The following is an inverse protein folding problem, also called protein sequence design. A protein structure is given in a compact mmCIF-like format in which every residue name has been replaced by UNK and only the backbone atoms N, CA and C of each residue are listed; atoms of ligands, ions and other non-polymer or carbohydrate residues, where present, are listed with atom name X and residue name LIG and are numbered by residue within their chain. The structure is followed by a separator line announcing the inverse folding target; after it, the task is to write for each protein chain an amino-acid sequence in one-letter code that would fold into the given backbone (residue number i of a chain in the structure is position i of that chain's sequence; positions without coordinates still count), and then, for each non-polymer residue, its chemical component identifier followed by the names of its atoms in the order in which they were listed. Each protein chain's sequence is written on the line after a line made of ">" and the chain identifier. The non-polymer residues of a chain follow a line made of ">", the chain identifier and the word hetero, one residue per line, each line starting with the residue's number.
data_IF_657489113925
#
_entry.id   IF_657489113925
#
_cell.length_a   1.000
_cell.length_b   1.000
_cell.length_c   1.000
_cell.angle_alpha   90.00
_cell.angle_beta   90.00
_cell.angle_gamma   90.00
#
_symmetry.space_group_name_H-M   'P 1'
#
loop_
_entity.id
_entity.type
_entity.pdbx_description
1 polymer ?
#
# COMPACT_ATOMS: atom_id res chain seq x y z
N UNK A 1 12.26 16.17 -5.68
CA UNK A 1 12.65 17.73 -5.23
C UNK A 1 14.41 17.54 -5.11
N UNK A 2 14.83 17.50 -6.31
CA UNK A 2 16.46 17.63 -6.17
C UNK A 2 16.80 19.16 -5.44
N UNK A 3 16.99 19.72 -4.41
CA UNK A 3 17.37 20.51 -3.85
C UNK A 3 18.82 20.19 -4.54
N UNK A 4 18.89 22.04 -5.22
CA UNK A 4 20.35 22.16 -6.04
C UNK A 4 21.31 22.65 -4.72
N UNK A 5 22.11 21.27 -4.92
CA UNK A 5 23.26 21.54 -3.72
C UNK A 5 23.95 22.74 -3.62
N UNK A 6 23.92 23.70 -4.72
CA UNK A 6 24.23 24.76 -4.61
C UNK A 6 23.36 25.37 -4.49
N UNK A 7 22.49 25.65 -4.38
CA UNK A 7 21.36 26.36 -4.05
C UNK A 7 21.14 26.38 -2.28
N UNK A 8 21.27 25.31 -1.69
CA UNK A 8 21.24 25.16 -0.36
C UNK A 8 21.95 25.82 0.63
N UNK A 9 23.41 25.40 -0.07
CA UNK A 9 24.31 25.89 0.43
C UNK A 9 25.09 27.06 -0.01
N UNK A 10 24.66 27.86 -1.15
CA UNK A 10 24.25 29.24 -1.14
C UNK A 10 23.04 29.73 -0.23
N UNK A 11 22.20 29.39 -0.27
CA UNK A 11 21.83 29.74 1.15
C UNK A 11 21.84 29.78 2.34
N UNK A 12 23.18 29.15 2.86
CA UNK A 12 23.89 29.06 3.92
C UNK A 12 24.82 30.03 4.11
N UNK A 13 25.41 30.55 3.13
CA UNK A 13 26.16 31.58 2.73
C UNK A 13 25.90 33.64 2.32
N UNK A 14 24.35 33.20 2.17
CA UNK A 14 23.25 34.34 2.22
C UNK A 14 23.71 35.22 3.58
N UNK A 15 24.12 36.87 2.97
CA UNK A 15 24.23 37.50 4.42
C UNK A 15 22.76 37.91 5.14
N UNK A 16 22.02 37.24 5.34
CA UNK A 16 20.71 37.34 5.72
C UNK A 16 21.18 36.30 6.84
N UNK A 17 21.95 35.07 6.45
CA UNK A 17 21.80 34.08 7.40
C UNK A 17 23.24 34.31 8.45
N UNK A 18 22.70 34.45 9.54
CA UNK A 18 23.10 34.85 11.10
C UNK A 18 24.35 33.61 11.29
N UNK A 19 24.95 32.59 10.23
CA UNK A 19 25.66 31.59 10.88
C UNK A 19 26.95 32.04 10.93
N UNK A 20 28.06 31.88 11.87
CA UNK A 20 29.07 31.62 11.52
C UNK A 20 29.97 30.96 10.60
N UNK A 21 30.87 31.12 9.95
CA UNK A 21 31.07 30.59 8.82
C UNK A 21 32.15 29.22 8.81
N UNK A 22 32.67 29.80 10.12
CA UNK A 22 33.43 28.85 10.72
C UNK A 22 32.76 27.34 11.23
N UNK A 23 31.30 27.83 11.74
CA UNK A 23 30.39 26.61 12.05
C UNK A 23 29.81 25.97 10.82
N UNK A 24 29.70 26.80 10.31
CA UNK A 24 28.95 25.88 8.80
C UNK A 24 30.36 24.91 8.13
N UNK A 25 31.56 25.61 8.01
CA UNK A 25 32.78 24.98 7.51
C UNK A 25 32.91 23.73 8.39
N UNK A 26 33.25 23.70 10.39
CA UNK A 26 33.13 22.57 11.43
C UNK A 26 31.69 21.79 10.69
N UNK A 27 30.57 22.09 10.08
CA UNK A 27 29.62 21.04 10.16
C UNK A 27 29.73 20.03 9.12
N UNK A 28 30.42 21.15 8.04
CA UNK A 28 30.73 20.06 6.80
C UNK A 28 31.92 19.23 6.46
N UNK A 29 32.90 19.36 7.69
CA UNK A 29 34.10 18.31 7.62
C UNK A 29 33.85 17.20 9.03
N UNK A 30 33.14 17.89 9.74
CA UNK A 30 33.48 16.80 10.95
C UNK A 30 32.99 15.66 11.10
N UNK A 31 31.65 15.05 9.87
CA UNK A 31 30.71 13.97 9.61
C UNK A 31 31.34 13.34 9.00
N UNK A 32 31.91 13.19 8.13
CA UNK A 32 32.91 12.86 6.89
C UNK A 32 34.10 12.32 7.69
N UNK A 33 34.81 12.85 8.95
CA UNK A 33 35.99 12.57 9.31
C UNK A 33 35.96 11.17 9.95
N UNK A 34 34.86 11.22 11.00
CA UNK A 34 34.26 10.46 12.04
C UNK A 34 33.96 9.08 10.92
N UNK A 35 32.99 9.64 9.71
CA UNK A 35 32.90 8.47 9.13
C UNK A 35 33.89 7.45 8.70
N UNK A 36 35.20 8.24 8.00
CA UNK A 36 36.60 7.93 7.62
C UNK A 36 37.60 6.85 8.53
N UNK A 37 37.10 7.11 9.83
CA UNK A 37 37.47 7.01 10.64
C UNK A 37 37.22 5.25 11.50
N UNK A 38 35.75 5.57 11.01
CA UNK A 38 35.03 4.04 11.55
C UNK A 38 35.28 2.91 10.53
N UNK A 39 35.43 3.67 9.03
CA UNK A 39 35.38 2.83 8.32
C UNK A 39 37.10 2.16 8.41
N UNK A 40 37.74 2.83 8.80
CA UNK A 40 39.28 2.59 9.05
C UNK A 40 39.44 1.23 10.06
N UNK A 41 38.78 1.87 11.25
CA UNK A 41 38.40 1.00 12.76
C UNK A 41 38.18 -0.15 11.67
N UNK A 42 36.50 0.08 11.34
CA UNK A 42 35.73 -1.57 10.91
C UNK A 42 36.70 -2.52 10.04
N UNK A 43 37.69 -1.99 9.16
CA UNK A 43 38.69 -2.58 8.45
C UNK A 43 39.86 -3.26 9.06
N UNK A 44 39.97 -2.54 10.40
CA UNK A 44 41.59 -2.96 10.97
C UNK A 44 40.74 -4.24 12.10
N UNK A 45 39.70 -3.73 12.04
CA UNK A 45 38.58 -5.21 13.37
C UNK A 45 38.56 -6.25 12.32
N UNK A 46 38.04 -6.54 11.04
CA UNK A 46 38.21 -7.46 10.49
C UNK A 46 39.24 -8.20 9.96
N UNK A 47 40.30 -6.80 9.34
CA UNK A 47 41.62 -7.80 9.22
C UNK A 47 42.29 -8.30 10.47
N UNK A 48 41.95 -7.81 11.86
CA UNK A 48 42.95 -8.85 13.04
C UNK A 48 42.25 -9.77 13.19
N UNK A 49 40.53 -9.91 12.85
CA UNK A 49 39.64 -11.17 13.38
C UNK A 49 39.10 -12.34 12.49
N UNK A 50 40.14 -11.71 11.07
CA UNK A 50 39.31 -12.62 9.46
C UNK A 50 37.95 -12.17 9.44
N UNK A 51 37.11 -12.17 10.45
CA UNK A 51 35.64 -11.58 10.32
C UNK A 51 34.99 -11.81 11.40
N UNK A 52 33.91 -11.06 11.53
CA UNK A 52 33.17 -10.40 12.15
C UNK A 52 32.29 -11.63 13.55
N UNK A 53 32.47 -12.52 12.88
CA UNK A 53 31.66 -13.50 13.82
C UNK A 53 32.97 -13.89 14.63
N UNK A 54 34.19 -14.53 14.15
CA UNK A 54 35.12 -14.15 15.14
C UNK A 54 35.55 -13.27 16.13
N UNK A 55 35.04 -11.95 15.69
CA UNK A 55 35.42 -10.70 16.34
C UNK A 55 34.56 -10.70 17.73
N UNK A 56 32.83 -11.04 17.66
CA UNK A 56 32.27 -11.54 18.44
C UNK A 56 32.39 -12.74 19.36
N UNK A 57 33.30 -13.38 18.89
CA UNK A 57 33.43 -15.00 19.64
C UNK A 57 35.05 -14.41 20.83
N UNK A 58 35.73 -13.45 20.22
CA UNK A 58 36.78 -13.00 21.03
C UNK A 58 36.84 -12.18 22.08
N UNK A 59 35.57 -10.82 21.70
CA UNK A 59 35.33 -10.23 22.43
C UNK A 59 33.82 -10.17 23.12
N UNK A 60 33.58 -11.49 23.09
CA UNK A 60 32.58 -12.02 23.97
C UNK A 60 32.46 -11.77 25.61
N UNK A 61 33.26 -11.54 26.24
CA UNK A 61 33.67 -11.73 27.74
C UNK A 61 33.71 -9.84 28.15
N UNK A 62 33.32 -9.37 26.53
CA UNK A 62 33.14 -7.60 27.26
C UNK A 62 31.57 -7.42 26.73
N UNK A 63 31.33 -8.06 26.26
CA UNK A 63 29.57 -8.10 25.95
C UNK A 63 28.92 -7.87 27.02
N UNK A 64 27.68 -7.10 26.72
CA UNK A 64 26.50 -7.50 27.97
C UNK A 64 25.69 -8.45 27.50
N UNK A 65 24.98 -9.29 28.63
CA UNK A 65 24.16 -9.81 28.25
C UNK A 65 22.80 -10.18 26.66
N UNK A 66 23.19 -11.42 25.84
CA UNK A 66 22.36 -10.74 24.66
C UNK A 66 23.49 -9.83 23.85
N UNK A 67 24.68 -9.15 23.97
CA UNK A 67 24.80 -8.40 22.93
C UNK A 67 25.53 -9.13 21.83
N UNK A 68 26.21 -8.87 20.80
CA UNK A 68 27.05 -10.12 20.13
C UNK A 68 28.05 -9.33 20.15
N UNK A 69 28.38 -8.21 19.98
CA UNK A 69 29.25 -7.24 20.34
C UNK A 69 29.57 -6.16 21.15
N UNK A 70 30.87 -5.83 21.76
CA UNK A 70 30.87 -4.81 23.07
C UNK A 70 29.84 -3.55 22.06
N UNK A 71 29.59 -2.09 22.64
CA UNK A 71 28.68 -1.13 22.37
C UNK A 71 29.80 -0.09 21.12
N UNK A 72 31.00 -0.39 21.93
CA UNK A 72 31.92 0.50 20.39
C UNK A 72 32.50 -0.21 19.34
N UNK A 73 32.52 -1.63 19.69
CA UNK A 73 32.92 -1.72 18.27
C UNK A 73 31.55 -2.09 17.53
N UNK A 74 30.47 -2.67 18.10
CA UNK A 74 29.28 -2.31 17.06
C UNK A 74 28.78 -1.38 16.98
N UNK A 75 29.42 0.26 16.93
CA UNK A 75 28.92 1.25 16.91
C UNK A 75 30.17 1.92 15.95
N UNK A 76 31.36 0.99 15.97
CA UNK A 76 32.16 1.57 14.57
C UNK A 76 31.65 1.03 13.16
N UNK A 77 30.92 -0.49 13.77
CA UNK A 77 30.40 -0.80 12.22
C UNK A 77 29.16 -0.09 11.76
N UNK A 78 28.40 0.09 12.88
CA UNK A 78 26.91 0.69 12.09
C UNK A 78 27.26 2.20 11.62
N UNK A 79 28.34 3.21 11.80
CA UNK A 79 29.14 4.02 11.13
C UNK A 79 29.55 3.96 10.08
N UNK A 80 30.90 3.11 9.98
CA UNK A 80 31.31 2.47 8.84
C UNK A 80 30.04 2.72 7.48
N UNK A 81 29.31 1.66 8.08
CA UNK A 81 27.90 1.07 6.85
C UNK A 81 27.12 2.58 6.19
N UNK A 82 27.08 3.91 7.18
CA UNK A 82 26.75 4.94 6.51
C UNK A 82 26.62 5.53 5.31
N UNK A 83 27.26 5.35 4.55
CA UNK A 83 28.40 5.84 3.06
C UNK A 83 28.58 5.28 2.23
N UNK A 84 28.96 5.24 1.24
CA UNK A 84 29.83 4.29 0.19
C UNK A 84 31.04 4.50 0.26
N UNK A 85 31.84 3.34 -0.04
CA UNK A 85 33.19 3.26 0.22
C UNK A 85 33.31 1.78 -0.39
N UNK A 86 34.41 1.79 -0.77
CA UNK A 86 35.16 0.36 -1.07
C UNK A 86 34.49 -0.92 -0.24
N UNK A 87 35.14 -0.56 1.05
CA UNK A 87 34.73 -2.09 1.79
C UNK A 87 33.07 -2.19 2.24
N UNK A 88 32.20 -1.29 1.65
CA UNK A 88 31.03 -1.28 2.45
C UNK A 88 30.09 -2.51 2.01
N UNK A 89 30.40 -3.41 0.85
CA UNK A 89 29.71 -4.50 0.43
C UNK A 89 30.01 -5.79 1.82
N UNK A 90 31.72 -5.59 2.09
CA UNK A 90 32.27 -6.18 2.95
C UNK A 90 31.25 -6.29 4.07
N UNK A 91 31.33 -5.17 4.85
CA UNK A 91 30.56 -4.55 6.23
C UNK A 91 29.54 -4.83 5.91
N UNK A 92 29.03 -4.68 5.30
CA UNK A 92 27.30 -4.92 5.27
C UNK A 92 26.94 -6.13 5.45
N UNK A 93 27.27 -7.46 4.61
CA UNK A 93 27.21 -8.91 4.39
C UNK A 93 27.92 -9.34 5.84
N UNK A 94 29.10 -9.13 6.27
CA UNK A 94 29.45 -9.53 7.80
C UNK A 94 28.66 -9.02 8.61
N UNK A 95 28.09 -7.81 8.74
CA UNK A 95 26.95 -7.49 10.05
C UNK A 95 25.57 -8.32 10.00
N UNK A 96 25.45 -8.24 8.25
CA UNK A 96 24.40 -9.44 7.90
C UNK A 96 24.27 -10.46 8.65
N UNK A 97 25.41 -11.20 8.35
CA UNK A 97 25.58 -12.71 8.94
C UNK A 97 25.54 -12.94 10.43
N UNK A 98 26.00 -11.63 10.86
CA UNK A 98 26.50 -11.87 12.36
C UNK A 98 24.76 -11.47 13.42
N UNK A 99 23.89 -10.94 12.39
CA UNK A 99 22.86 -10.43 12.94
C UNK A 99 21.63 -11.02 12.75
N UNK A 100 21.45 -11.63 11.25
CA UNK A 100 20.51 -12.24 10.82
C UNK A 100 19.46 -12.98 11.76
N UNK A 101 19.65 -13.45 12.67
CA UNK A 101 19.33 -14.25 13.61
C UNK A 101 18.29 -13.47 14.78
N UNK A 102 18.23 -12.40 14.31
CA UNK A 102 17.00 -11.49 15.09
C UNK A 102 17.53 -11.64 17.14
N UNK A 103 18.72 -12.33 17.25
CA UNK A 103 18.62 -12.49 19.20
C UNK A 103 19.00 -11.13 19.67
N UNK A 104 20.07 -10.20 19.07
CA UNK A 104 20.41 -9.03 19.01
C UNK A 104 19.25 -7.85 19.21
N UNK A 105 18.16 -7.62 19.77
CA UNK A 105 17.35 -6.64 19.48
C UNK A 105 18.34 -5.45 19.91
N UNK A 106 18.62 -5.36 20.90
CA UNK A 106 19.58 -4.25 21.21
C UNK A 106 20.60 -3.32 20.11
N UNK A 107 21.58 -3.84 19.69
CA UNK A 107 21.79 -3.51 18.20
C UNK A 107 20.97 -3.11 17.17
N UNK A 108 19.80 -4.24 16.90
CA UNK A 108 18.76 -3.54 16.04
C UNK A 108 18.07 -1.98 16.27
N UNK A 109 17.70 -1.66 17.04
CA UNK A 109 17.24 -0.73 17.77
C UNK A 109 18.27 0.61 17.85
N UNK A 110 18.94 0.31 17.88
CA UNK A 110 20.90 1.13 17.93
C UNK A 110 21.09 1.72 16.41
N UNK A 111 20.89 0.37 15.21
CA UNK A 111 21.09 0.79 13.98
C UNK A 111 19.88 1.88 13.32
N UNK A 112 19.09 1.59 13.75
CA UNK A 112 17.54 2.67 13.59
C UNK A 112 18.21 4.10 13.71
N UNK A 113 18.65 4.66 15.10
CA UNK A 113 18.71 5.43 15.84
C UNK A 113 19.85 6.08 14.89
N UNK A 114 20.62 5.70 14.77
CA UNK A 114 22.31 6.16 14.18
C UNK A 114 21.79 6.54 12.45
N UNK A 115 20.71 5.77 11.91
CA UNK A 115 20.91 6.87 10.44
C UNK A 115 19.70 7.94 10.76
N UNK A 116 18.85 7.73 11.76
CA UNK A 116 18.29 9.05 11.52
C UNK A 116 19.35 10.16 12.34
N UNK A 117 20.27 9.88 12.67
CA UNK A 117 21.03 10.96 13.93
C UNK A 117 21.20 12.41 12.69
N UNK A 118 20.95 13.08 13.02
CA UNK A 118 20.63 14.64 12.65
C UNK A 118 22.16 15.12 11.87
N UNK A 119 23.05 14.61 12.36
CA UNK A 119 25.06 15.21 11.74
C UNK A 119 24.79 14.41 10.38
N UNK A 120 24.03 13.57 10.03
CA UNK A 120 24.19 12.60 9.28
C UNK A 120 22.90 12.87 7.86
N UNK A 121 22.25 14.13 8.30
CA UNK A 121 21.31 14.41 7.27
C UNK A 121 21.78 14.59 6.04
N UNK A 122 23.34 15.53 5.82
CA UNK A 122 24.20 15.90 4.64
C UNK A 122 24.38 14.79 3.90
N UNK A 123 24.77 13.50 4.62
CA UNK A 123 25.91 12.92 3.80
C UNK A 123 24.84 11.59 2.92
N UNK A 124 25.29 11.73 2.07
CA UNK A 124 25.02 10.96 1.01
C UNK A 124 24.74 9.44 1.21
N UNK A 125 23.55 8.68 1.14
CA UNK A 125 23.48 7.28 1.52
C UNK A 125 23.65 6.30 0.04
N UNK A 126 24.06 5.60 0.86
CA UNK A 126 24.62 4.25 -0.58
C UNK A 126 23.37 4.18 -1.13
N UNK A 127 23.61 4.08 -2.55
CA UNK A 127 22.88 2.98 -3.76
C UNK A 127 22.69 1.51 -3.82
N UNK A 128 21.69 0.98 -3.80
CA UNK A 128 21.51 -0.65 -3.81
C UNK A 128 22.34 -0.93 -5.02
N UNK A 129 21.76 -0.16 -6.10
CA UNK A 129 22.49 -0.22 -7.68
C UNK A 129 23.42 0.59 -7.68
N UNK A 130 24.66 0.26 -9.22
CA UNK A 130 25.49 0.92 -9.57
C UNK A 130 24.91 2.14 -10.66
N UNK A 131 25.98 2.73 -11.27
CA UNK A 131 25.00 3.99 -12.56
C UNK A 131 24.27 3.38 -13.59
N UNK A 132 24.84 2.10 -13.74
CA UNK A 132 24.28 0.87 -14.76
C UNK A 132 22.75 0.65 -14.28
N UNK A 133 22.43 0.37 -13.12
CA UNK A 133 21.34 0.16 -12.51
C UNK A 133 21.61 -1.38 -11.97
N UNK A 134 22.59 -2.08 -12.44
CA UNK A 134 23.23 -3.12 -11.74
C UNK A 134 23.10 -2.92 -10.11
N UNK A 135 22.69 -4.47 -9.47
CA UNK A 135 23.22 -4.30 -8.20
C UNK A 135 24.33 -4.58 -7.69
N UNK A 136 24.58 -3.59 -6.68
CA UNK A 136 26.15 -3.17 -6.80
C UNK A 136 26.32 -3.79 -5.08
N UNK A 137 25.21 -3.90 -4.36
CA UNK A 137 25.27 -4.60 -2.90
C UNK A 137 24.06 -5.80 -2.65
N UNK A 138 24.22 -7.00 -1.86
CA UNK A 138 23.35 -8.03 -1.76
C UNK A 138 22.29 -7.09 -0.74
N UNK A 139 20.82 -7.30 -1.65
CA UNK A 139 19.86 -6.53 -1.10
C UNK A 139 19.14 -6.72 0.56
N UNK A 140 19.34 -8.37 0.92
CA UNK A 140 19.29 -8.52 2.41
C UNK A 140 20.26 -7.77 3.54
N UNK A 141 20.94 -7.70 3.24
CA UNK A 141 22.47 -7.07 3.77
C UNK A 141 22.15 -5.72 3.59
N UNK A 142 22.21 -4.96 2.78
CA UNK A 142 21.60 -3.79 2.19
C UNK A 142 19.88 -3.44 2.98
N UNK A 143 19.38 -3.65 3.25
CA UNK A 143 18.01 -3.67 4.19
C UNK A 143 18.21 -3.65 5.84
N UNK A 144 19.26 -4.25 5.78
CA UNK A 144 19.87 -4.42 7.34
C UNK A 144 19.96 -3.32 7.91
N UNK A 145 20.20 -2.07 7.30
CA UNK A 145 20.78 -0.60 7.63
C UNK A 145 19.78 -0.06 6.70
N UNK A 146 19.92 0.20 5.23
CA UNK A 146 19.41 1.14 4.26
C UNK A 146 18.13 0.81 4.05
N UNK A 147 17.32 0.29 4.74
CA UNK A 147 15.97 -0.60 3.97
C UNK A 147 15.18 0.96 3.49
N UNK A 148 15.18 2.33 3.93
CA UNK A 148 14.10 2.98 3.37
C UNK A 148 15.08 3.91 1.94
N UNK A 149 16.33 3.31 1.72
CA UNK A 149 17.14 3.69 0.95
C UNK A 149 16.89 2.99 -0.41
N UNK A 150 16.75 1.29 -0.01
CA UNK A 150 15.90 0.19 -0.89
C UNK A 150 14.89 0.64 -1.50
N UNK A 151 13.66 0.70 -0.65
CA UNK A 151 12.53 1.12 -1.01
C UNK A 151 12.25 2.01 -2.11
N UNK A 152 13.31 3.32 -1.91
CA UNK A 152 13.11 4.70 -2.55
C UNK A 152 13.44 4.39 -4.31
N UNK A 153 14.75 3.14 -4.09
CA UNK A 153 15.54 3.31 -5.41
C UNK A 153 14.57 2.07 -6.17
N UNK A 154 14.38 1.08 -5.66
CA UNK A 154 13.19 0.47 -6.42
C UNK A 154 12.03 1.11 -7.12
N UNK A 155 11.23 1.68 -6.17
CA UNK A 155 10.74 2.89 -6.80
C UNK A 155 10.92 3.34 -7.82
N UNK A 156 12.28 4.21 -7.87
CA UNK A 156 12.97 4.82 -8.84
C UNK A 156 13.24 4.69 -10.30
N UNK A 157 13.60 2.80 -10.20
CA UNK A 157 13.98 2.04 -10.75
C UNK A 157 12.53 1.65 -11.45
N UNK A 158 11.33 1.14 -10.96
CA UNK A 158 10.29 1.01 -11.98
C UNK A 158 9.71 2.27 -12.37
N UNK A 159 9.76 3.16 -11.78
CA UNK A 159 9.53 4.93 -12.26
C UNK A 159 10.72 5.22 -13.69
N UNK A 160 11.52 5.07 -13.83
CA UNK A 160 12.42 4.93 -15.04
C UNK A 160 12.18 4.05 -16.38
N UNK A 161 10.99 2.56 -16.07
CA UNK A 161 10.03 2.18 -16.89
C UNK A 161 11.12 0.76 -16.96
N UNK A 162 10.86 0.11 -18.15
CA UNK A 162 11.31 -1.10 -18.67
C UNK A 162 12.93 -1.57 -18.85
N UNK A 163 13.23 -0.79 -18.94
CA UNK A 163 15.41 -0.92 -19.44
C UNK A 163 16.02 -1.25 -17.90
N UNK A 164 15.42 -0.10 -17.36
CA UNK A 164 16.01 -0.32 -15.83
C UNK A 164 15.32 -1.29 -14.85
N UNK A 165 14.08 -1.61 -15.14
CA UNK A 165 13.34 -3.15 -14.42
C UNK A 165 14.32 -4.59 -14.77
N UNK A 166 14.53 -4.43 -16.39
CA UNK A 166 15.31 -5.97 -17.30
C UNK A 166 16.68 -5.71 -16.36
N UNK A 167 17.18 -4.56 -16.37
CA UNK A 167 18.27 -5.19 -15.51
C UNK A 167 18.52 -5.19 -14.53
N UNK A 168 17.72 -4.97 -13.34
CA UNK A 168 17.12 -5.24 -11.89
C UNK A 168 17.43 -6.60 -12.22
N UNK A 169 15.94 -7.05 -12.69
CA UNK A 169 15.56 -8.38 -12.98
C UNK A 169 16.47 -10.01 -13.63
N UNK A 170 17.74 -9.21 -14.36
CA UNK A 170 18.89 -9.95 -15.17
C UNK A 170 19.74 -10.08 -13.81
N UNK A 171 19.96 -9.24 -12.53
CA UNK A 171 20.69 -9.99 -11.35
C UNK A 171 20.00 -10.79 -10.68
N UNK A 172 18.52 -11.14 -10.78
CA UNK A 172 17.82 -11.91 -9.26
C UNK A 172 18.45 -13.42 -9.57
N UNK A 173 19.22 -14.08 -10.45
CA UNK A 173 19.38 -15.59 -10.56
C UNK A 173 20.56 -15.37 -10.09
N UNK A 174 21.57 -14.24 -9.59
CA UNK A 174 22.83 -14.55 -9.20
C UNK A 174 22.41 -14.06 -7.21
N UNK A 175 21.23 -14.17 -7.00
CA UNK A 175 21.11 -13.41 -5.40
C UNK A 175 20.68 -15.05 -4.63
N UNK A 176 20.84 -14.68 -3.43
CA UNK A 176 20.46 -16.18 -2.28
C UNK A 176 19.21 -15.59 -2.15
N UNK A 177 18.21 -16.38 -1.50
CA UNK A 177 16.76 -16.93 -1.50
C UNK A 177 16.29 -15.92 -0.80
N UNK A 178 16.67 -15.25 0.21
CA UNK A 178 16.20 -14.36 1.16
C UNK A 178 16.46 -12.81 0.59
N UNK A 179 17.53 -12.52 -0.22
CA UNK A 179 17.51 -11.51 -1.12
C UNK A 179 16.37 -11.46 -2.27
N UNK A 180 16.83 -12.47 -2.63
CA UNK A 180 15.41 -12.73 -3.65
C UNK A 180 13.85 -12.66 -3.71
N UNK A 181 13.85 -12.94 -2.02
CA UNK A 181 12.26 -12.85 -1.59
C UNK A 181 11.92 -11.23 -1.21
N UNK A 182 13.30 -10.67 -0.53
CA UNK A 182 13.13 -9.35 -0.21
C UNK A 182 12.96 -8.27 -1.81
N UNK A 183 13.76 -8.40 -2.43
CA UNK A 183 13.48 -7.80 -3.82
C UNK A 183 12.13 -8.23 -4.47
N UNK A 184 11.78 -9.04 -4.80
CA UNK A 184 10.33 -9.65 -4.97
C UNK A 184 9.28 -9.19 -4.34
N UNK A 185 9.29 -8.83 -3.00
CA UNK A 185 8.30 -8.34 -2.10
C UNK A 185 8.20 -6.80 -2.26
N UNK A 186 9.48 -6.50 -2.11
CA UNK A 186 9.44 -4.49 -3.05
C UNK A 186 9.20 -4.62 -4.30
N UNK A 187 9.27 -5.21 -5.42
CA UNK A 187 8.65 -4.58 -6.49
C UNK A 187 7.55 -5.18 -6.74
N UNK A 188 7.29 -6.18 -6.10
CA UNK A 188 5.57 -6.27 -5.95
C UNK A 188 4.92 -5.32 -5.25
N UNK A 189 4.94 -4.94 -4.05
CA UNK A 189 4.17 -3.43 -3.93
C UNK A 189 4.42 -2.28 -4.93
N UNK A 190 5.43 -2.17 -5.59
CA UNK A 190 5.28 -1.15 -6.51
C UNK A 190 4.80 -1.12 -7.72
N UNK A 191 4.39 -2.55 -8.29
CA UNK A 191 3.80 -3.23 -8.77
C UNK A 191 2.47 -3.09 -8.77
N UNK A 192 2.15 -3.69 -7.97
CA UNK A 192 0.51 -4.15 -7.26
C UNK A 192 -0.37 -2.59 -6.88
N UNK A 193 0.23 -1.40 -6.49
CA UNK A 193 -0.29 -0.49 -6.36
C UNK A 193 -0.48 0.44 -7.70
N UNK A 194 0.42 0.29 -9.01
CA UNK A 194 0.38 1.03 -10.03
C UNK A 194 -0.54 0.96 -10.85
N UNK A 195 -0.60 1.78 -11.97
CA UNK A 195 -1.80 2.20 -12.60
C UNK A 195 -1.67 1.10 -13.83
N UNK A 196 -0.39 0.71 -14.01
CA UNK A 196 0.05 0.02 -15.52
C UNK A 196 -0.91 -1.16 -15.90
N UNK A 197 -1.41 -1.02 -17.70
CA UNK A 197 -2.25 -2.48 -17.75
C UNK A 197 -1.28 -3.88 -17.88
N UNK A 198 -1.92 -5.09 -18.17
CA UNK A 198 -1.63 -6.28 -17.97
C UNK A 198 -0.14 -6.45 -19.02
N UNK A 199 -0.72 -5.61 -20.18
CA UNK A 199 0.29 -6.09 -21.54
C UNK A 199 1.19 -4.73 -21.12
N UNK A 200 1.66 -4.17 -20.00
CA UNK A 200 2.68 -3.09 -19.54
C UNK A 200 3.74 -4.16 -20.06
N UNK A 201 4.80 -3.64 -20.85
CA UNK A 201 6.56 -4.58 -20.54
C UNK A 201 7.25 -4.77 -19.51
N UNK A 202 6.61 -3.70 -18.39
CA UNK A 202 7.54 -3.82 -17.18
C UNK A 202 6.83 -4.77 -16.15
N UNK A 203 5.15 -5.08 -16.31
CA UNK A 203 4.47 -6.41 -15.55
C UNK A 203 5.11 -7.39 -16.35
N UNK A 204 4.99 -7.25 -18.00
CA UNK A 204 5.39 -8.84 -18.21
C UNK A 204 7.14 -9.18 -18.05
N UNK A 205 7.79 -8.23 -17.74
CA UNK A 205 9.02 -8.76 -17.37
C UNK A 205 9.15 -8.86 -15.93
N UNK A 206 8.29 -8.79 -15.23
CA UNK A 206 8.16 -9.02 -13.37
C UNK A 206 7.43 -9.90 -13.24
N UNK A 207 6.57 -10.65 -14.08
CA UNK A 207 5.91 -11.70 -14.25
C UNK A 207 6.04 -13.16 -13.72
N UNK A 208 7.33 -13.57 -13.37
CA UNK A 208 7.89 -14.68 -12.76
C UNK A 208 8.38 -14.56 -11.40
N UNK A 209 8.17 -13.05 -10.98
CA UNK A 209 8.17 -12.72 -9.27
C UNK A 209 7.01 -11.97 -8.45
N UNK A 210 5.76 -12.21 -9.67
CA UNK A 210 4.65 -11.79 -9.28
C UNK A 210 3.87 -12.81 -8.65
N UNK A 211 2.84 -12.15 -7.42
CA UNK A 211 2.04 -13.49 -7.00
C UNK A 211 0.67 -12.87 -7.51
N UNK A 212 -0.06 -13.27 -8.51
CA UNK A 212 -1.33 -12.91 -9.06
C UNK A 212 -2.80 -13.07 -8.24
N UNK A 213 -2.51 -13.70 -7.28
CA UNK A 213 -3.63 -13.35 -6.32
C UNK A 213 -3.48 -12.08 -5.04
N UNK A 214 -2.45 -12.14 -5.27
CA UNK A 214 -1.75 -10.44 -4.17
C UNK A 214 -1.72 -9.05 -5.02
N UNK A 215 -1.47 -9.38 -7.01
CA UNK A 215 -1.89 -8.18 -7.15
C UNK A 215 -3.08 -8.06 -7.64
N UNK A 216 -4.13 -8.74 -7.61
CA UNK A 216 -5.75 -8.74 -7.70
C UNK A 216 -6.35 -8.54 -6.83
N UNK A 217 -5.75 -8.95 -5.01
CA UNK A 217 -6.21 -8.66 -4.05
C UNK A 217 -5.72 -6.90 -3.93
N UNK A 218 -4.40 -6.52 -4.11
CA UNK A 218 -3.91 -4.84 -4.38
C UNK A 218 -5.04 -4.16 -5.06
N UNK A 219 -5.31 -4.23 -6.46
CA UNK A 219 -5.84 -4.12 -7.44
C UNK A 219 -7.58 -3.82 -7.26
N UNK A 220 -8.30 -5.26 -6.81
CA UNK A 220 -9.50 -4.71 -5.72
C UNK A 220 -9.39 -3.50 -5.01
N UNK A 221 -8.97 -3.51 -4.28
CA UNK A 221 -8.83 -3.01 -2.94
C UNK A 221 -8.41 -1.69 -3.56
N UNK A 222 -7.80 -1.08 -3.82
CA UNK A 222 -7.27 0.03 -4.76
C UNK A 222 -8.34 0.82 -5.93
N UNK A 223 -9.24 0.13 -6.56
CA UNK A 223 -10.28 0.30 -7.19
C UNK A 223 -11.42 0.60 -6.31
N UNK A 224 -11.37 -0.26 -5.03
CA UNK A 224 -12.68 0.30 -3.78
C UNK A 224 -12.08 1.90 -3.28
N UNK A 225 -11.00 1.63 -3.20
CA UNK A 225 -10.43 3.36 -2.83
C UNK A 225 -10.29 4.35 -3.55
N UNK A 226 -9.78 3.76 -4.36
CA UNK A 226 -10.72 5.02 -5.90
C UNK A 226 -11.70 5.49 -5.82
N UNK A 227 -12.03 5.09 -5.37
CA UNK A 227 -14.25 5.65 -4.85
C UNK A 227 -14.16 6.26 -4.18
N UNK A 228 -13.31 6.24 -3.33
CA UNK A 228 -13.80 7.45 -2.14
C UNK A 228 -13.04 8.13 -2.31
N UNK A 229 -11.89 8.87 -3.00
CA UNK A 229 -10.87 9.77 -3.48
C UNK A 229 -11.11 10.23 -4.65
N UNK A 230 -12.49 9.86 -5.41
CA UNK A 230 -13.21 10.13 -6.62
C UNK A 230 -13.66 11.51 -6.75
N UNK A 231 -13.30 12.78 -7.37
CA UNK A 231 -13.39 13.71 -7.78
C UNK A 231 -13.95 14.31 -9.11
N UNK A 232 -14.56 15.11 -9.39
CA UNK A 232 -14.71 15.46 -10.43
C UNK A 232 -14.19 14.96 -12.15
N UNK A 233 -12.96 16.21 -11.13
CA UNK A 233 -11.45 16.12 -12.28
C UNK A 233 -10.90 15.12 -12.15
N UNK A 234 -10.78 13.78 -11.38
CA UNK A 234 -10.10 12.71 -11.45
C UNK A 234 -10.33 11.56 -11.91
N UNK A 235 -12.04 11.53 -12.44
CA UNK A 235 -12.94 10.85 -13.24
C UNK A 235 -12.20 9.76 -14.00
N UNK A 236 -11.66 10.15 -15.00
CA UNK A 236 -10.58 8.93 -15.49
C UNK A 236 -9.87 8.12 -15.17
N UNK A 237 -9.47 8.11 -13.69
CA UNK A 237 -8.32 7.02 -13.36
C UNK A 237 -9.77 6.22 -12.65
N UNK A 238 -10.14 5.99 -11.97
CA UNK A 238 -11.19 5.40 -11.08
C UNK A 238 -11.55 4.26 -12.03
N UNK A 239 -12.67 4.51 -13.29
CA UNK A 239 -12.35 3.72 -13.85
C UNK A 239 -11.58 2.81 -14.79
N UNK A 240 -10.67 3.44 -15.27
CA UNK A 240 -9.57 2.32 -15.53
C UNK A 240 -9.00 1.67 -14.41
N UNK A 241 -8.80 1.48 -13.31
CA UNK A 241 -8.47 0.73 -11.93
C UNK A 241 -9.46 -0.60 -11.64
N UNK A 242 -11.10 0.20 -11.85
CA UNK A 242 -11.88 -0.90 -11.88
C UNK A 242 -11.80 -2.12 -13.31
N UNK A 243 -11.34 -1.51 -14.44
CA UNK A 243 -11.45 -2.27 -15.74
C UNK A 243 -10.04 -3.45 -15.17
N UNK A 244 -9.16 -2.02 -14.70
CA UNK A 244 -7.77 -3.28 -14.63
C UNK A 244 -7.50 -4.66 -13.59
N UNK A 245 -8.76 -4.17 -12.41
CA UNK A 245 -9.58 -4.92 -11.58
C UNK A 245 -9.68 -6.49 -11.58
N UNK A 246 -10.66 -6.07 -12.48
CA UNK A 246 -11.55 -6.93 -13.35
C UNK A 246 -11.04 -7.74 -14.48
N UNK A 247 -9.83 -7.35 -15.11
CA UNK A 247 -9.26 -7.82 -15.98
C UNK A 247 -8.72 -9.12 -15.41
N UNK A 248 -7.83 -8.93 -13.98
CA UNK A 248 -7.02 -9.74 -13.38
C UNK A 248 -8.06 -10.68 -12.58
N UNK A 249 -9.64 -10.69 -11.74
CA UNK A 249 -10.28 -11.72 -11.43
C UNK A 249 -10.83 -12.37 -12.81
N UNK A 250 -10.62 -12.43 -13.88
CA UNK A 250 -11.28 -12.87 -15.00
C UNK A 250 -10.45 -14.58 -15.14
N UNK A 251 -8.34 -13.76 -14.83
CA UNK A 251 -7.86 -14.75 -14.87
C UNK A 251 -7.28 -15.93 -13.65
N UNK A 252 -7.87 -15.49 -12.66
CA UNK A 252 -7.67 -16.03 -11.42
C UNK A 252 -8.63 -17.72 -11.57
N UNK A 253 -8.35 -18.28 -10.78
CA UNK A 253 -9.11 -19.93 -10.07
C UNK A 253 -9.75 -19.40 -8.80
N UNK A 254 -11.06 -20.11 -8.51
CA UNK A 254 -11.89 -19.49 -7.45
C UNK A 254 -11.18 -19.59 -6.04
N UNK A 255 -10.39 -20.40 -5.91
CA UNK A 255 -9.76 -20.45 -4.70
C UNK A 255 -9.00 -18.98 -4.48
N UNK A 256 -8.13 -18.53 -5.63
CA UNK A 256 -7.27 -17.14 -5.23
C UNK A 256 -8.62 -16.06 -5.35
N UNK A 257 -9.92 -16.52 -6.03
CA UNK A 257 -10.92 -15.02 -6.36
C UNK A 257 -11.56 -14.90 -4.67
N UNK A 258 -11.42 -16.26 -3.79
CA UNK A 258 -11.98 -15.86 -2.67
C UNK A 258 -11.24 -15.82 -1.87
N UNK A 259 -9.66 -15.73 -1.67
CA UNK A 259 -8.57 -15.37 -1.27
C UNK A 259 -9.03 -13.53 -1.33
N UNK A 260 -8.98 -12.92 -2.78
CA UNK A 260 -9.15 -11.55 -2.71
C UNK A 260 -10.42 -11.20 -2.06
N UNK A 261 -11.79 -12.17 -2.34
CA UNK A 261 -13.08 -11.54 -1.49
C UNK A 261 -13.03 -11.42 -0.34
N UNK A 262 -12.08 -12.19 0.27
CA UNK A 262 -11.96 -12.49 2.12
C UNK A 262 -10.75 -10.70 2.56
N UNK A 263 -10.30 -10.73 1.67
CA UNK A 263 -9.85 -8.99 1.99
C UNK A 263 -10.73 -7.64 1.66
N UNK A 264 -11.71 -8.16 0.79
CA UNK A 264 -12.25 -7.40 0.30
C UNK A 264 -13.63 -7.11 1.40
N UNK A 265 -14.12 -8.23 1.83
CA UNK A 265 -14.88 -8.52 3.01
C UNK A 265 -14.14 -7.88 4.35
N UNK A 266 -13.18 -7.92 4.73
CA UNK A 266 -12.28 -7.54 5.50
C UNK A 266 -12.44 -5.69 5.72
N UNK A 267 -12.19 -5.08 4.16
CA UNK A 267 -12.45 -3.75 4.19
C UNK A 267 -14.04 -3.03 4.36
N UNK A 268 -14.70 -4.04 3.84
CA UNK A 268 -16.38 -3.84 4.19
C UNK A 268 -16.58 -3.65 5.48
N UNK A 269 -16.23 -4.57 6.61
CA UNK A 269 -15.78 -4.40 8.46
C UNK A 269 -15.45 -3.00 8.82
N UNK A 270 -14.29 -2.94 7.93
CA UNK A 270 -13.72 -1.53 8.59
C UNK A 270 -14.57 -0.23 7.75
N UNK A 271 -14.91 -0.33 6.61
CA UNK A 271 -16.26 0.87 6.14
C UNK A 271 -17.83 0.84 7.20
N UNK A 272 -17.88 -0.04 7.33
CA UNK A 272 -19.12 -0.56 8.11
C UNK A 272 -18.90 -0.47 10.24
N UNK A 273 -17.78 -0.64 10.20
CA UNK A 273 -17.59 -0.42 11.24
C UNK A 273 -17.65 1.14 12.20
N UNK A 274 -18.55 1.61 12.26
CA UNK A 274 -19.34 3.19 13.28
C UNK A 274 -17.84 3.60 14.30
N UNK A 275 -16.91 2.79 14.51
CA UNK A 275 -15.47 3.21 15.24
C UNK A 275 -15.33 4.76 15.43
N UNK A 276 -15.54 5.44 16.42
CA UNK A 276 -14.73 6.59 16.60
C UNK A 276 -13.50 6.92 15.87
N UNK A 277 -12.81 7.30 14.69
CA UNK A 277 -11.41 7.34 14.42
C UNK A 277 -11.80 6.45 13.29
N UNK A 278 -12.75 6.06 12.57
CA UNK A 278 -12.83 5.58 11.11
C UNK A 278 -13.09 6.67 9.67
N UNK A 279 -13.14 5.85 8.89
CA UNK A 279 -13.40 6.83 7.89
C UNK A 279 -15.08 7.50 7.83
N UNK A 280 -14.93 8.69 8.55
CA UNK A 280 -16.03 8.90 8.62
C UNK A 280 -17.02 9.98 7.47
N UNK A 281 -16.58 10.54 6.82
CA UNK A 281 -16.80 10.84 5.55
C UNK A 281 -16.89 10.80 4.01
N UNK A 282 -17.50 10.12 3.50
CA UNK A 282 -17.82 10.16 1.77
C UNK A 282 -17.64 11.20 1.51
N UNK A 283 -16.66 11.89 0.62
CA UNK A 283 -16.40 13.90 0.31
C UNK A 283 -17.43 13.80 -1.03
N UNK A 284 -17.13 12.80 -1.68
CA UNK A 284 -18.09 13.60 -3.20
C UNK A 284 -18.97 12.04 -3.54
N UNK A 285 -20.00 11.89 -3.11
CA UNK A 285 -21.26 10.91 -3.24
C UNK A 285 -21.72 10.87 -4.60
N UNK A 286 -22.01 11.59 -5.46
CA UNK A 286 -22.60 12.04 -6.57
C UNK A 286 -21.26 11.49 -8.01
N UNK A 287 -19.75 11.44 -8.11
CA UNK A 287 -18.84 10.49 -8.63
C UNK A 287 -18.39 9.19 -7.48
N UNK A 288 -18.68 9.39 -6.30
CA UNK A 288 -17.89 8.02 -5.75
C UNK A 288 -18.96 7.03 -6.14
N UNK A 289 -20.14 7.41 -5.35
CA UNK A 289 -21.43 6.24 -5.56
C UNK A 289 -21.48 5.46 -6.93
N UNK A 290 -22.01 5.92 -7.86
CA UNK A 290 -21.85 5.53 -9.32
C UNK A 290 -20.74 4.26 -9.94
N UNK A 291 -19.22 4.81 -9.23
CA UNK A 291 -18.40 4.22 -9.62
C UNK A 291 -17.97 3.23 -8.86
N UNK A 292 -18.45 2.80 -7.56
CA UNK A 292 -18.85 1.71 -6.36
C UNK A 292 -19.79 0.89 -6.76
N UNK A 293 -20.76 1.63 -7.43
CA UNK A 293 -22.02 0.76 -7.91
C UNK A 293 -21.37 0.02 -9.06
N UNK A 294 -20.65 0.58 -9.55
CA UNK A 294 -19.79 -0.40 -11.37
C UNK A 294 -19.07 -1.19 -10.85
N UNK A 295 -18.47 -0.90 -9.62
CA UNK A 295 -17.35 -2.16 -9.14
C UNK A 295 -18.29 -3.19 -8.40
N UNK A 296 -18.88 -3.32 -7.55
CA UNK A 296 -19.35 -3.92 -6.68
C UNK A 296 -20.52 -4.87 -7.81
N UNK A 297 -21.29 -4.16 -9.06
CA UNK A 297 -22.07 -5.21 -9.83
C UNK A 297 -21.06 -6.11 -11.15
N UNK A 298 -19.73 -5.63 -11.31
CA UNK A 298 -18.88 -6.19 -12.19
C UNK A 298 -18.72 -7.71 -10.88
N UNK A 299 -18.18 -7.12 -9.40
CA UNK A 299 -17.83 -8.45 -8.71
C UNK A 299 -19.22 -9.53 -8.85
N UNK A 300 -20.23 -8.85 -8.31
CA UNK A 300 -21.19 -9.72 -8.31
C UNK A 300 -21.32 -10.62 -9.69
N UNK A 301 -20.88 -10.63 -10.72
CA UNK A 301 -20.47 -11.29 -11.88
C UNK A 301 -19.31 -12.72 -11.52
N UNK A 302 -18.94 -12.13 -10.90
CA UNK A 302 -17.49 -13.25 -10.33
C UNK A 302 -17.63 -13.93 -8.72
N UNK A 303 -19.38 -13.49 -8.49
CA UNK A 303 -19.43 -14.15 -7.18
C UNK A 303 -19.28 -14.09 -5.75
N UNK A 304 -19.35 -12.39 -5.90
CA UNK A 304 -19.27 -11.76 -4.48
C UNK A 304 -20.08 -11.36 -4.29
N UNK A 305 -21.79 -11.59 -3.86
CA UNK A 305 -22.39 -10.87 -3.26
C UNK A 305 -22.17 -9.82 -1.90
N UNK A 306 -22.25 -8.57 -2.66
CA UNK A 306 -22.24 -7.52 -1.87
C UNK A 306 -23.26 -6.87 -0.60
N UNK A 307 -24.63 -7.00 -0.77
CA UNK A 307 -25.72 -7.20 0.15
C UNK A 307 -25.68 -8.37 0.99
N UNK A 308 -25.09 -9.42 1.20
CA UNK A 308 -25.56 -10.36 2.02
C UNK A 308 -24.12 -10.07 2.67
N UNK A 309 -22.80 -9.44 2.01
CA UNK A 309 -21.99 -9.38 3.13
C UNK A 309 -22.12 -7.59 4.18
N UNK A 310 -22.94 -6.67 3.84
CA UNK A 310 -23.30 -5.43 4.61
C UNK A 310 -24.21 -6.65 5.39
N UNK A 311 -24.79 -7.09 5.15
CA UNK A 311 -26.86 -8.03 5.95
C UNK A 311 -25.81 -8.41 6.83
N UNK A 312 -24.32 -9.20 6.88
CA UNK A 312 -23.72 -10.05 8.29
C UNK A 312 -23.26 -8.50 9.11
N UNK A 313 -23.08 -7.22 8.75
CA UNK A 313 -23.22 -6.19 9.78
C UNK A 313 -24.07 -5.56 10.64
N UNK A 314 -24.95 -6.14 10.08
CA UNK A 314 -26.53 -5.32 10.77
C UNK A 314 -26.34 -5.97 12.35
N UNK A 315 -27.35 -5.50 13.15
CA UNK A 315 -27.62 -6.19 14.55
C UNK A 315 -28.75 -6.75 14.47
N UNK A 316 -27.90 -8.05 14.18
CA UNK A 316 -29.27 -9.64 14.41
C UNK A 316 -29.93 -10.08 13.35
N UNK A 317 -30.65 -11.46 14.13
CA UNK A 317 -30.32 -12.69 13.39
C UNK A 317 -30.15 -12.52 11.82
N UNK A 318 -29.17 -14.46 11.27
CA UNK A 318 -29.28 -14.12 9.56
C UNK A 318 -30.11 -14.75 9.03
N UNK A 319 -31.89 -14.87 9.10
CA UNK A 319 -32.15 -15.24 8.43
C UNK A 319 -32.61 -15.02 6.84
N UNK A 320 -32.88 -15.84 5.83
CA UNK A 320 -33.53 -15.24 4.45
C UNK A 320 -34.26 -14.17 3.82
N UNK A 321 -35.41 -14.38 4.82
CA UNK A 321 -36.69 -13.32 5.34
C UNK A 321 -35.87 -12.24 6.09
N UNK A 322 -35.01 -12.56 7.04
CA UNK A 322 -34.42 -11.36 7.25
C UNK A 322 -33.51 -10.17 6.50
N UNK A 323 -33.10 -10.93 5.34
CA UNK A 323 -32.71 -10.07 4.24
C UNK A 323 -33.38 -8.98 3.76
N UNK A 324 -34.96 -9.43 2.94
CA UNK A 324 -35.60 -8.36 2.60
C UNK A 324 -35.87 -7.60 3.73
N UNK A 325 -36.49 -7.45 4.97
CA UNK A 325 -36.74 -6.67 6.09
C UNK A 325 -35.11 -5.67 6.57
N UNK A 326 -33.95 -6.04 6.04
CA UNK A 326 -32.80 -5.34 6.42
C UNK A 326 -32.86 -4.47 4.86
N UNK A 327 -32.97 -4.59 3.81
CA UNK A 327 -33.10 -3.83 2.69
C UNK A 327 -34.44 -3.06 2.99
N UNK A 328 -35.34 -3.21 3.54
CA UNK A 328 -36.42 -1.91 3.77
C UNK A 328 -35.96 -0.68 4.93
N UNK A 329 -34.86 -1.41 6.02
CA UNK A 329 -34.80 -0.40 7.25
C UNK A 329 -33.03 -0.23 6.52
N UNK A 330 -32.40 -0.30 5.55
CA UNK A 330 -31.36 0.35 4.63
C UNK A 330 -31.91 1.23 3.80
N UNK A 331 -33.33 0.84 3.16
CA UNK A 331 -33.71 2.00 1.72
C UNK A 331 -34.43 3.06 2.52
N UNK A 332 -35.30 2.54 4.07
CA UNK A 332 -36.07 3.77 4.47
C UNK A 332 -35.28 4.34 5.23
N UNK A 333 -34.19 3.95 6.24
CA UNK A 333 -33.22 4.82 7.24
C UNK A 333 -31.77 5.30 7.09
N UNK A 334 -31.25 4.66 5.71
CA UNK A 334 -30.02 5.19 5.62
C UNK A 334 -29.47 5.53 4.24
N UNK A 335 -30.54 5.92 3.29
CA UNK A 335 -30.64 6.31 1.98
C UNK A 335 -31.07 7.90 2.40
N UNK A 336 -29.97 9.18 2.90
CA UNK A 336 -30.77 10.27 2.92
C UNK A 336 -31.13 10.71 1.36
N UNK A 337 -31.94 11.66 1.79
CA UNK A 337 -32.36 13.04 0.69
C UNK A 337 -31.41 13.42 0.00
N UNK A 338 -30.65 13.94 1.25
CA UNK A 338 -29.40 14.95 0.49
C UNK A 338 -27.60 14.01 0.87
N UNK A 339 -27.00 14.29 0.30
CA UNK A 339 -25.60 13.48 -0.10
C UNK A 339 -24.85 14.27 1.24
N UNK A 340 -25.62 15.44 2.11
CA UNK A 340 -24.36 16.32 2.95
C UNK A 340 -23.89 15.32 4.10
N UNK A 341 -22.80 15.34 4.56
CA UNK A 341 -22.32 14.33 5.03
C UNK A 341 -22.56 12.77 5.38
N UNK A 342 -22.66 12.14 4.04
CA UNK A 342 -22.83 11.09 3.76
C UNK A 342 -21.53 10.23 4.63
N UNK A 343 -21.85 9.10 5.19
CA UNK A 343 -20.86 7.99 5.62
C UNK A 343 -20.34 6.80 4.75
N UNK A 344 -19.40 6.75 4.81
CA UNK A 344 -18.79 5.05 3.61
C UNK A 344 -19.90 4.37 3.93
N UNK A 345 -19.95 4.31 5.32
CA UNK A 345 -21.33 2.95 5.28
C UNK A 345 -22.30 2.90 4.46
N UNK A 346 -22.84 4.56 4.94
CA UNK A 346 -24.23 4.87 3.66
C UNK A 346 -23.95 4.74 1.99
N UNK A 347 -22.93 5.02 1.38
CA UNK A 347 -22.49 4.74 0.12
C UNK A 347 -22.04 3.89 0.00
N UNK A 348 -21.48 2.67 0.51
CA UNK A 348 -21.45 1.47 0.39
C UNK A 348 -22.62 0.74 0.13
N UNK A 349 -23.85 0.87 1.29
CA UNK A 349 -25.19 0.46 1.15
C UNK A 349 -25.87 0.61 0.16
N UNK A 350 -25.92 2.16 -0.36
CA UNK A 350 -26.16 2.87 -1.51
C UNK A 350 -25.82 1.91 -2.60
N UNK A 351 -24.73 2.57 -2.76
CA UNK A 351 -24.19 1.54 -4.18
C UNK A 351 -24.34 0.03 -3.85
N UNK A 352 -24.40 -0.42 -3.26
CA UNK A 352 -24.97 -1.93 -2.98
C UNK A 352 -26.30 -2.92 -3.74
N UNK A 353 -27.16 -1.54 -3.35
CA UNK A 353 -28.19 -1.39 -3.56
C UNK A 353 -28.76 -1.07 -4.94
N UNK A 354 -27.88 -0.17 -5.62
CA UNK A 354 -27.21 -0.22 -7.01
C UNK A 354 -27.15 -1.35 -7.73
N UNK A 355 -26.24 -2.02 -7.27
CA UNK A 355 -25.36 -3.02 -8.03
C UNK A 355 -26.51 -4.30 -7.81
N UNK A 356 -27.42 -4.37 -7.08
CA UNK A 356 -27.81 -5.66 -6.93
C UNK A 356 -29.24 -6.44 -8.11
N UNK A 357 -29.19 -7.38 -8.24
CA UNK A 357 -30.24 -7.49 -9.69
C UNK A 357 -31.39 -7.16 -9.18
N UNK A 358 -32.20 -6.97 -10.12
CA UNK A 358 -33.21 -6.50 -9.62
C UNK A 358 -34.75 -7.60 -9.87
N UNK A 359 -34.21 -8.87 -10.08
CA UNK A 359 -35.64 -10.36 -10.08
C UNK A 359 -34.83 -10.41 -8.45
N UNK A 360 -33.66 -9.86 -7.96
CA UNK A 360 -32.92 -10.58 -6.46
C UNK A 360 -34.21 -9.96 -5.97
N UNK A 361 -33.92 -8.19 -5.97
CA UNK A 361 -34.55 -6.87 -4.96
C UNK A 361 -36.01 -7.96 -5.33
N UNK A 362 -36.37 -7.84 -6.28
CA UNK A 362 -38.17 -8.00 -6.31
C UNK A 362 -38.47 -9.61 -5.45
N UNK A 363 -37.63 -10.53 -5.33
CA UNK A 363 -37.68 -11.65 -4.92
C UNK A 363 -37.95 -11.62 -3.46
N UNK A 364 -37.31 -10.82 -2.82
CA UNK A 364 -37.16 -10.67 -1.18
C UNK A 364 -38.62 -9.60 -1.02
N UNK A 365 -39.39 -9.41 -1.73
CA UNK A 365 -40.95 -9.11 -1.36
C UNK A 365 -41.25 -7.78 -0.72
N UNK A 366 -40.04 -7.32 -1.07
CA UNK A 366 -40.44 -5.59 -0.56
C UNK A 366 -41.44 -4.77 -0.27
N UNK A 367 -41.86 -4.24 0.66
CA UNK A 367 -42.98 -2.95 0.18
C UNK A 367 -43.60 -2.03 -0.72
N UNK A 368 -44.26 -1.96 -1.18
CA UNK A 368 -44.83 -1.16 -2.90
C UNK A 368 -43.88 0.12 -2.55
N UNK A 369 -43.69 1.08 -1.94
CA UNK A 369 -43.30 2.28 -1.26
C UNK A 369 -41.48 2.15 -1.56
N UNK A 370 -40.92 1.14 -1.07
CA UNK A 370 -39.54 0.49 -0.81
C UNK A 370 -38.84 0.54 -1.68
N UNK A 371 -39.93 -0.38 -2.70
CA UNK A 371 -39.34 -0.76 -4.38
C UNK A 371 -39.83 0.37 -5.31
N UNK A 372 -40.57 0.98 -4.87
CA UNK A 372 -40.80 2.55 -5.56
C UNK A 372 -39.11 3.59 -5.43
N UNK A 373 -38.67 3.93 -4.20
CA UNK A 373 -37.67 4.51 -3.64
C UNK A 373 -36.03 3.38 -4.15
N UNK A 374 -36.11 2.37 -4.37
CA UNK A 374 -35.19 1.79 -5.23
C UNK A 374 -35.53 2.02 -6.50
N UNK A 375 -36.44 1.92 -7.16
CA UNK A 375 -36.63 2.27 -8.66
C UNK A 375 -35.82 3.86 -9.26
N UNK A 376 -36.39 5.01 -8.06
CA UNK A 376 -36.04 5.79 -8.03
C UNK A 376 -34.46 6.19 -7.93
N UNK A 377 -34.01 5.77 -7.23
CA UNK A 377 -32.00 5.76 -7.01
C UNK A 377 -31.59 4.74 -7.93
N UNK A 378 -31.97 4.30 -8.45
CA UNK A 378 -32.00 3.73 -9.81
C UNK A 378 -31.92 3.79 -10.84
N UNK A 379 -30.96 5.15 -11.59
CA UNK A 379 -31.47 5.42 -13.34
C UNK A 379 -31.72 4.65 -14.23
N UNK A 380 -32.02 2.90 -14.08
CA UNK A 380 -32.49 2.56 -14.48
C UNK A 380 -33.14 1.28 -14.20
N UNK A 381 -34.62 1.22 -13.77
CA UNK A 381 -35.31 0.19 -12.81
C UNK A 381 -36.36 -0.42 -13.58
N UNK A 382 -35.94 -1.16 -14.52
CA UNK A 382 -37.43 -1.47 -15.56
C UNK A 382 -38.04 -1.95 -15.27
N UNK A 383 -37.60 -3.21 -14.71
CA UNK A 383 -38.09 -4.50 -14.10
C UNK A 383 -39.10 -4.24 -13.02
N UNK A 384 -37.98 -3.84 -11.79
CA UNK A 384 -39.08 -3.36 -10.54
C UNK A 384 -40.41 -2.05 -10.96
N UNK A 385 -39.98 -1.41 -11.86
CA UNK A 385 -40.83 -0.22 -12.07
C UNK A 385 -42.38 -1.31 -13.13
N UNK A 386 -42.09 -2.46 -13.75
CA UNK A 386 -42.82 -3.43 -14.24
C UNK A 386 -43.87 -3.94 -13.13
N UNK A 387 -42.95 -4.33 -11.84
CA UNK A 387 -43.34 -5.29 -10.76
C UNK A 387 -44.02 -4.22 -10.13
N UNK A 388 -44.45 -2.91 -9.89
CA UNK A 388 -44.82 -2.17 -9.26
C UNK A 388 -46.21 -1.77 -9.88
N UNK A 389 -46.33 -1.89 -11.37
CA UNK A 389 -47.36 -1.69 -11.91
C UNK A 389 -48.35 -3.34 -12.23
N UNK A 390 -47.87 -3.93 -11.08
CA UNK A 390 -48.83 -4.97 -11.65
C UNK A 390 -49.94 -4.78 -10.42
N UNK A 391 -49.70 -4.00 -9.26
CA UNK A 391 -51.28 -3.63 -8.12
C UNK A 391 -51.65 -2.18 -8.45
N UNK A 392 -52.46 -1.96 -8.37
CA UNK A 392 -53.15 -0.11 -7.73
C UNK A 392 -52.38 0.34 -7.32
N UNK A 393 -52.35 0.15 -5.95
CA UNK A 393 -51.22 0.67 -5.33
C UNK A 393 -49.81 1.10 -6.13
N UNK A 394 -49.34 0.36 -6.55
CA UNK A 394 -47.89 0.51 -7.02
C UNK A 394 -48.21 1.37 -8.42
N UNK A 395 -49.73 1.39 -8.70
CA UNK A 395 -49.33 2.03 -10.39
C UNK A 395 -49.71 3.67 -9.83
N UNK A 396 -50.32 3.89 -8.74
CA UNK A 396 -50.56 5.20 -8.02
C UNK A 396 -49.78 5.75 -7.61
N UNK A 397 -48.70 5.31 -7.25
CA UNK A 397 -47.20 5.24 -6.84
C UNK A 397 -45.95 5.69 -7.55
N UNK A 398 -46.05 4.99 -8.72
CA UNK A 398 -45.07 5.26 -9.94
C UNK A 398 -45.85 5.95 -10.93
N UNK A 399 -47.36 6.58 -10.86
CA UNK A 399 -47.57 7.85 -11.35
C UNK A 399 -47.46 8.92 -10.55
N UNK A 400 -47.98 8.69 -8.82
CA UNK A 400 -46.93 10.26 -8.26
C UNK A 400 -46.12 10.34 -8.50
N UNK A 401 -44.40 9.74 -8.37
CA UNK A 401 -43.19 9.67 -8.63
C UNK A 401 -42.85 10.23 -9.77
N UNK A 402 -43.90 9.43 -11.35
CA UNK A 402 -43.16 10.36 -12.02
C UNK A 402 -43.86 12.23 -12.63
N UNK A 403 -44.55 12.17 -11.84
CA UNK A 403 -45.64 13.74 -11.76
C UNK A 403 -44.47 14.53 -11.07
N UNK A 404 -43.43 13.96 -10.18
CA UNK A 404 -42.29 14.55 -9.26
C UNK A 404 -43.23 15.04 -7.44
N UNK A 405 -44.20 13.92 -7.40
CA UNK A 405 -44.95 14.13 -6.49
C UNK A 405 -44.94 13.59 -5.16
#
# INVERSE_FOLDING_TARGET
>A
MICDRKAYFDSLDSPDNNLNPEIVRIWKDHPYDLLGTAETLAEQILGHFSNLQAASEALSTLCKKQEKLPYYAEFVFQWACLRDHSSLSTLLSQTHDLYQDGKDLVAIRRRASVIEHGMLSAVPRPTLCDENGSLKYNPIAFAAIHHKSLEAEIRQIFDAGITKVERLVSDFHQLDTASQKLLGLEIGKNIYGSLLPDDSPVRIALKPYLDDAQDAKTRVINALDSCLDATPENDASSPNRISHAFAMLDRLNEDQKTLVFSSLRHKFSQWLDNRPGGYSAFEHPDAGIPLLGTLLKGLNGFGFDALAEIAKHMPHDPDKNALGSYIEVMVDGWIKPSHINLSCANALVEAALIAADEKELIGFGLKKPTLLKLADLRSNAPLIRAELVKSSEGRELVFGADLGL
#
